data_IF_286750795460
#
_entry.id   IF_286750795460
#
_cell.length_a   1.000
_cell.length_b   1.000
_cell.length_c   1.000
_cell.angle_alpha   90.00
_cell.angle_beta   90.00
_cell.angle_gamma   90.00
#
_symmetry.space_group_name_H-M   'P 1'
#
loop_
_entity.id
_entity.type
_entity.pdbx_description
1 polymer ?
#
# COMPACT_ATOMS: atom_id res chain seq x y z
N UNK A 1 -10.80 -12.61 18.30
CA UNK A 1 -10.43 -14.34 17.56
C UNK A 1 -9.08 -13.75 16.37
N UNK A 2 -7.93 -14.44 16.19
CA UNK A 2 -6.97 -14.60 15.40
C UNK A 2 -7.27 -15.48 13.72
N UNK A 3 -6.87 -14.17 12.83
CA UNK A 3 -7.41 -15.13 11.33
C UNK A 3 -6.14 -15.65 11.44
N UNK A 4 -6.32 -17.06 10.79
CA UNK A 4 -4.93 -17.67 10.28
C UNK A 4 -4.85 -17.49 8.81
N UNK A 5 -3.70 -18.17 8.42
CA UNK A 5 -2.75 -17.91 7.07
C UNK A 5 -4.05 -18.21 5.67
N UNK A 6 -4.39 -19.59 6.22
CA UNK A 6 -5.33 -20.04 5.44
C UNK A 6 -7.21 -19.56 5.42
N UNK A 7 -7.16 -18.58 5.95
CA UNK A 7 -8.45 -17.70 6.55
C UNK A 7 -8.60 -16.58 5.66
N UNK A 8 -9.90 -15.74 5.50
CA UNK A 8 -10.28 -14.42 5.24
C UNK A 8 -11.42 -13.97 6.01
N UNK A 9 -11.19 -12.87 5.95
CA UNK A 9 -12.45 -12.29 6.48
C UNK A 9 -13.01 -10.73 5.95
N UNK A 10 -14.83 -11.03 6.04
CA UNK A 10 -15.43 -9.33 5.62
C UNK A 10 -14.86 -7.92 6.50
N UNK A 11 -14.15 -8.70 7.83
CA UNK A 11 -13.79 -7.10 8.83
C UNK A 11 -12.44 -7.60 9.06
N UNK A 12 -11.36 -6.39 9.01
CA UNK A 12 -10.13 -6.61 9.02
C UNK A 12 -9.82 -6.78 10.61
N UNK A 13 -9.12 -8.35 11.02
CA UNK A 13 -8.69 -8.47 12.56
C UNK A 13 -7.26 -7.88 12.74
N UNK A 14 -6.66 -7.46 11.84
CA UNK A 14 -5.32 -6.77 12.06
C UNK A 14 -5.51 -5.68 10.98
N UNK A 15 -4.67 -4.03 11.49
CA UNK A 15 -4.23 -3.54 10.83
C UNK A 15 -3.81 -3.86 9.20
N UNK A 16 -4.24 -3.09 8.01
CA UNK A 16 -3.79 -3.78 6.71
C UNK A 16 -2.12 -3.58 6.66
N UNK A 17 -1.33 -4.66 6.16
CA UNK A 17 0.60 -4.26 6.60
C UNK A 17 1.18 -4.84 7.57
N UNK A 18 0.01 -5.32 8.40
CA UNK A 18 0.86 -5.79 9.42
C UNK A 18 1.31 -6.98 9.07
N UNK A 19 2.78 -7.42 9.13
CA UNK A 19 3.79 -8.02 9.06
C UNK A 19 3.74 -9.63 10.02
N UNK A 20 3.48 -10.54 9.90
CA UNK A 20 3.41 -11.86 10.29
C UNK A 20 4.47 -12.54 9.74
N UNK A 21 5.67 -13.39 10.43
CA UNK A 21 6.97 -14.31 10.19
C UNK A 21 6.54 -15.83 10.45
N UNK A 22 6.28 -16.64 9.90
CA UNK A 22 6.01 -17.87 10.29
C UNK A 22 7.52 -18.89 9.62
N UNK A 23 8.40 -19.62 10.37
CA UNK A 23 9.62 -20.23 9.94
C UNK A 23 10.42 -19.61 9.17
N UNK A 24 10.06 -20.30 7.68
CA UNK A 24 10.66 -19.03 6.83
C UNK A 24 9.69 -18.10 5.59
N UNK A 25 8.83 -18.46 5.92
CA UNK A 25 7.95 -17.61 5.19
C UNK A 25 7.37 -16.02 5.88
N UNK A 26 7.02 -15.19 5.21
CA UNK A 26 6.82 -13.72 5.88
C UNK A 26 5.58 -13.76 5.10
N UNK A 27 3.94 -13.27 5.81
CA UNK A 27 3.04 -12.71 5.10
C UNK A 27 2.96 -11.20 5.55
N UNK A 28 1.79 -10.63 4.85
CA UNK A 28 1.42 -9.24 5.26
C UNK A 28 0.08 -9.44 5.06
N UNK A 29 -0.92 -8.59 6.16
CA UNK A 29 -2.25 -8.48 5.88
C UNK A 29 -3.09 -7.81 5.16
N UNK A 30 -3.80 -8.19 4.21
CA UNK A 30 -3.84 -7.28 2.41
C UNK A 30 -5.56 -7.39 3.18
N UNK A 31 -5.78 -6.24 2.30
CA UNK A 31 -7.24 -6.46 1.93
C UNK A 31 -6.87 -6.44 -0.16
N UNK A 32 -8.27 -7.55 -0.52
CA UNK A 32 -8.94 -7.39 -2.04
C UNK A 32 -9.34 -6.56 -2.19
N UNK A 33 -8.91 -5.64 -3.22
CA UNK A 33 -10.10 -5.22 -4.23
C UNK A 33 -10.49 -5.41 -5.34
N UNK A 34 -10.32 -7.05 -5.52
CA UNK A 34 -10.63 -7.67 -6.82
C UNK A 34 -10.79 -9.12 -5.94
N UNK A 35 -11.45 -9.85 -6.88
CA UNK A 35 -11.55 -11.34 -6.61
C UNK A 35 -10.30 -11.59 -6.83
N UNK A 36 -9.71 -12.53 -5.97
CA UNK A 36 -8.37 -12.96 -6.14
C UNK A 36 -7.66 -14.50 -6.06
N UNK A 37 -6.91 -15.27 -7.02
CA UNK A 37 -6.99 -16.61 -6.97
C UNK A 37 -5.68 -17.43 -6.27
N UNK A 38 -5.65 -17.85 -5.28
CA UNK A 38 -5.20 -18.81 -5.04
C UNK A 38 -3.69 -18.95 -6.19
N UNK A 39 -2.26 -18.85 -5.54
CA UNK A 39 -0.98 -19.50 -6.05
C UNK A 39 -0.92 -18.52 -6.67
N UNK A 40 -1.65 -17.10 -7.24
CA UNK A 40 -1.26 -16.07 -8.51
C UNK A 40 -0.77 -15.05 -7.99
N UNK A 41 0.68 -14.31 -8.63
CA UNK A 41 1.03 -13.22 -7.91
C UNK A 41 0.25 -12.29 -8.26
N UNK A 42 -0.21 -11.32 -7.22
CA UNK A 42 -1.04 -10.19 -7.10
C UNK A 42 -0.51 -8.59 -7.08
N UNK A 43 -0.73 -7.80 -7.90
CA UNK A 43 -0.28 -6.51 -7.24
C UNK A 43 -0.99 -5.94 -6.83
N UNK A 44 -0.27 -4.57 -6.76
CA UNK A 44 -1.21 -3.10 -5.95
C UNK A 44 -2.16 -2.50 -7.32
N UNK A 45 -3.21 -2.40 -6.45
CA UNK A 45 -4.18 -1.50 -7.84
C UNK A 45 -4.54 -0.50 -7.87
N UNK A 46 -3.53 0.54 -7.04
CA UNK A 46 -3.71 2.06 -6.83
C UNK A 46 -2.89 2.26 -7.86
N UNK A 47 -2.92 3.52 -8.26
CA UNK A 47 -2.36 4.49 -9.26
C UNK A 47 -1.08 5.34 -8.49
N UNK A 48 -0.41 6.08 -9.01
CA UNK A 48 0.57 7.02 -8.27
C UNK A 48 -0.11 8.30 -8.06
N UNK A 49 -0.29 8.66 -7.26
CA UNK A 49 -0.41 10.09 -7.00
C UNK A 49 0.55 11.51 -6.78
N UNK A 50 0.17 11.58 -8.24
CA UNK A 50 1.46 13.30 -8.29
C UNK A 50 0.68 14.50 -7.64
N UNK A 51 1.29 15.03 -6.80
CA UNK A 51 0.41 15.97 -6.03
C UNK A 51 1.72 17.50 -5.85
N UNK A 52 1.24 18.78 -5.48
CA UNK A 52 2.17 19.86 -4.82
C UNK A 52 1.88 20.03 -3.04
N UNK A 53 2.79 20.09 -2.62
CA UNK A 53 2.71 21.00 -1.34
C UNK A 53 1.80 21.92 -1.18
N UNK A 54 1.10 22.51 -0.78
CA UNK A 54 0.24 23.92 -0.57
C UNK A 54 0.52 24.50 0.78
N UNK A 55 0.75 24.35 1.61
CA UNK A 55 1.23 25.31 2.52
C UNK A 55 2.79 24.86 2.73
N UNK A 56 3.51 25.57 3.45
CA UNK A 56 5.19 25.64 3.86
C UNK A 56 4.87 24.66 4.77
N UNK A 57 6.18 23.80 5.17
CA UNK A 57 6.02 22.94 6.09
C UNK A 57 7.49 23.22 6.41
N UNK A 58 8.10 22.80 7.63
CA UNK A 58 9.49 22.87 8.54
C UNK A 58 10.04 22.06 8.68
N UNK A 59 11.42 21.42 8.95
CA UNK A 59 11.79 20.32 9.20
C UNK A 59 11.45 20.40 10.83
N UNK A 60 11.05 18.87 11.44
CA UNK A 60 11.00 18.64 12.31
C UNK A 60 9.14 18.47 12.48
N UNK A 61 8.64 19.03 11.14
CA UNK A 61 7.27 18.78 11.71
C UNK A 61 6.68 17.59 11.22
N UNK A 62 5.42 16.44 11.75
CA UNK A 62 5.07 15.24 11.31
C UNK A 62 3.33 15.72 10.84
N UNK A 63 3.50 17.04 9.65
CA UNK A 63 2.03 17.08 9.13
C UNK A 63 2.58 17.57 8.07
N UNK A 64 1.98 17.27 6.60
CA UNK A 64 2.30 18.19 5.19
C UNK A 64 1.20 18.21 5.22
N UNK A 65 0.44 19.21 4.15
CA UNK A 65 -0.70 19.90 3.72
C UNK A 65 -0.13 19.44 2.21
N UNK A 66 -1.33 18.84 1.52
CA UNK A 66 -1.14 18.69 0.30
C UNK A 66 -2.08 19.50 -1.39
N UNK A 67 -1.94 19.66 -2.18
CA UNK A 67 -3.40 19.91 -2.96
C UNK A 67 -3.69 18.05 -3.45
N UNK A 68 -5.03 18.20 -3.10
CA UNK A 68 -5.38 16.74 -3.61
C UNK A 68 -7.32 16.90 -3.28
N UNK A 69 -8.04 17.28 -4.27
CA UNK A 69 -9.15 17.72 -4.18
C UNK A 69 -10.11 16.34 -3.67
N UNK A 70 -10.03 15.38 -3.97
CA UNK A 70 -10.69 14.24 -3.72
C UNK A 70 -10.30 12.96 -2.96
N UNK A 71 -9.20 13.13 -2.30
CA UNK A 71 -8.73 12.64 -1.01
C UNK A 71 -9.70 12.26 0.17
N UNK A 72 -10.03 11.06 -0.19
CA UNK A 72 -11.33 10.41 1.17
C UNK A 72 -9.98 9.82 2.53
N UNK A 73 -10.89 10.11 3.76
CA UNK A 73 -9.99 10.10 5.22
C UNK A 73 -9.74 8.32 5.01
N UNK A 74 -8.15 8.48 5.61
CA UNK A 74 -7.40 7.30 5.72
C UNK A 74 -6.72 6.92 4.54
N UNK A 75 -7.39 7.38 2.94
CA UNK A 75 -6.79 6.82 1.36
C UNK A 75 -4.82 6.42 1.77
N UNK A 76 -4.30 7.31 2.26
CA UNK A 76 -3.09 7.03 2.47
C UNK A 76 -2.11 6.14 3.47
N UNK A 77 -2.96 6.04 4.64
CA UNK A 77 -2.59 5.44 5.58
C UNK A 77 -1.92 4.31 5.66
N UNK A 78 -0.59 4.04 6.20
CA UNK A 78 0.45 3.67 6.37
C UNK A 78 0.57 3.24 4.63
N UNK A 79 0.92 3.45 3.96
CA UNK A 79 1.36 4.40 2.68
C UNK A 79 2.88 4.74 2.95
N UNK A 80 3.22 5.56 1.58
CA UNK A 80 4.59 6.00 1.61
C UNK A 80 4.23 8.00 0.61
N UNK A 81 4.81 8.79 1.27
CA UNK A 81 4.95 9.67 0.30
C UNK A 81 6.87 10.09 0.00
N UNK A 82 7.03 10.70 -1.36
CA UNK A 82 8.43 11.21 -1.68
C UNK A 82 8.04 12.40 -1.67
N UNK A 83 8.96 13.55 -1.32
CA UNK A 83 8.97 14.89 -1.52
C UNK A 83 10.53 15.72 -2.29
N UNK A 84 9.84 16.35 -3.29
CA UNK A 84 11.37 16.40 -3.95
C UNK A 84 11.76 17.60 -3.75
N UNK A 85 12.29 17.88 -2.27
CA UNK A 85 13.20 18.76 -2.05
C UNK A 85 14.47 19.24 -2.13
N UNK A 86 14.79 20.21 -1.95
CA UNK A 86 16.71 19.89 -2.03
C UNK A 86 17.64 20.63 -0.90
N UNK A 87 18.12 19.60 0.20
CA UNK A 87 18.29 18.25 -0.19
C UNK A 87 16.94 17.37 -0.26
N UNK A 88 16.74 15.96 -1.22
CA UNK A 88 15.48 15.38 -1.77
C UNK A 88 15.35 14.81 -0.22
N UNK A 89 13.77 14.47 0.22
CA UNK A 89 13.94 13.98 1.45
C UNK A 89 13.81 12.22 1.14
N UNK A 90 14.08 11.77 2.40
CA UNK A 90 13.89 9.80 2.39
C UNK A 90 12.29 9.80 2.00
N UNK A 91 11.89 8.53 1.53
CA UNK A 91 10.58 8.19 1.49
C UNK A 91 10.07 7.81 2.54
N UNK A 92 9.03 8.96 3.24
CA UNK A 92 8.56 9.06 4.60
C UNK A 92 7.50 8.36 4.31
N UNK A 93 6.92 7.83 5.55
CA UNK A 93 5.76 6.93 5.75
C UNK A 93 4.58 7.75 6.66
N UNK A 94 3.64 7.69 5.43
CA UNK A 94 2.09 8.20 5.94
C UNK A 94 1.57 7.42 6.98
N UNK A 95 1.36 8.22 8.22
CA UNK A 95 0.77 7.69 9.55
C UNK A 95 -1.11 7.47 8.89
N UNK A 96 -1.25 8.73 8.59
CA UNK A 96 -2.62 8.73 7.57
C UNK A 96 -2.93 10.08 7.41
N UNK A 97 -4.10 10.17 6.83
CA UNK A 97 -4.55 11.33 6.23
C UNK A 97 -6.23 11.84 6.38
N UNK A 98 -6.44 13.22 6.55
CA UNK A 98 -7.71 13.49 6.12
C UNK A 98 -8.74 13.36 4.97
N UNK A 99 -10.04 13.53 5.04
CA UNK A 99 -10.63 13.45 3.99
C UNK A 99 -10.14 15.09 3.49
N UNK A 100 -10.21 15.27 1.95
CA UNK A 100 -10.28 16.40 1.41
C UNK A 100 -11.54 17.22 1.43
N UNK A 101 -10.66 18.75 1.57
CA UNK A 101 -11.76 19.77 2.24
C UNK A 101 -12.84 20.48 0.23
N UNK A 102 -12.07 19.57 -0.50
CA UNK A 102 -12.71 19.99 -1.72
C UNK A 102 -11.21 20.47 -2.53
N UNK A 103 -9.94 21.06 -1.76
CA UNK A 103 -8.79 21.18 -2.25
C UNK A 103 -7.51 20.46 -1.74
N UNK A 104 -7.57 20.56 -0.84
CA UNK A 104 -6.38 19.80 0.11
C UNK A 104 -6.93 18.78 1.16
N UNK A 105 -5.66 17.93 1.21
CA UNK A 105 -5.64 16.96 2.56
C UNK A 105 -4.85 17.32 3.25
N UNK A 106 -4.31 17.00 4.38
CA UNK A 106 -3.41 16.56 5.52
C UNK A 106 -3.05 15.61 5.66
N UNK A 107 -1.35 15.09 5.28
CA UNK A 107 -1.03 13.97 5.75
C UNK A 107 -0.28 14.04 6.82
N UNK A 108 -0.80 13.14 7.74
CA UNK A 108 0.15 12.97 9.03
C UNK A 108 1.26 11.84 8.87
N UNK A 109 2.39 11.98 8.71
CA UNK A 109 3.38 11.50 8.79
C UNK A 109 4.06 10.70 10.53
N UNK A 110 4.34 9.29 10.02
CA UNK A 110 5.42 8.45 11.39
C UNK A 110 6.69 9.22 11.55
N UNK A 111 8.04 9.68 10.71
CA UNK A 111 8.93 10.51 11.27
C UNK A 111 9.02 11.67 10.26
N UNK A 112 9.41 12.63 11.62
CA UNK A 112 9.39 14.09 10.63
C UNK A 112 10.07 14.49 9.73
N UNK A 113 9.56 15.44 9.07
CA UNK A 113 10.46 16.36 8.08
C UNK A 113 11.94 16.55 8.30
N UNK A 114 12.41 16.08 6.91
CA UNK A 114 14.24 16.46 7.49
C UNK A 114 14.35 17.44 7.02
N UNK A 115 13.86 18.13 6.27
CA UNK A 115 13.64 19.51 6.14
C UNK A 115 12.91 20.53 5.59
N UNK A 116 12.98 21.97 5.44
CA UNK A 116 12.07 22.32 5.01
C UNK A 116 11.50 22.32 3.75
N UNK A 117 10.04 22.18 3.65
CA UNK A 117 9.33 22.07 2.27
C UNK A 117 8.34 23.26 1.96
N UNK A 118 8.82 23.60 1.23
CA UNK A 118 8.09 25.09 0.42
C UNK A 118 6.76 24.53 -0.58
N UNK A 119 6.16 25.70 -0.28
CA UNK A 119 4.54 25.42 -1.18
C UNK A 119 5.35 25.11 -2.75
N UNK A 120 4.49 24.51 -3.27
CA UNK A 120 4.60 24.07 -4.80
C UNK A 120 5.53 23.50 -5.00
N UNK A 121 5.96 22.17 -3.89
CA UNK A 121 6.84 21.18 -4.07
C UNK A 121 6.22 20.09 -4.42
N UNK A 122 6.85 19.28 -5.29
CA UNK A 122 6.24 18.11 -6.04
C UNK A 122 6.33 17.07 -5.24
N UNK A 123 4.89 16.52 -4.85
CA UNK A 123 5.01 14.89 -3.92
C UNK A 123 5.25 13.74 -4.83
N UNK A 124 5.46 12.66 -4.56
CA UNK A 124 4.53 11.65 -5.08
C UNK A 124 4.03 10.35 -3.60
N UNK A 125 2.85 10.16 -3.78
CA UNK A 125 2.36 9.46 -2.89
C UNK A 125 1.58 8.65 -2.82
N UNK A 126 1.93 7.39 -2.36
CA UNK A 126 0.99 6.10 -2.68
C UNK A 126 0.65 5.63 -1.06
N UNK A 127 -0.62 4.86 -1.67
CA UNK A 127 -1.18 4.33 -0.94
C UNK A 127 -0.62 2.71 0.07
N UNK A 128 -1.17 2.21 0.57
CA UNK A 128 -0.58 1.36 0.99
C UNK A 128 -0.79 0.29 0.28
N UNK A 129 0.12 -0.14 -0.20
CA UNK A 129 0.15 -1.30 -1.39
C UNK A 129 -0.40 -2.91 -0.69
N UNK A 130 -0.56 -3.15 0.64
CA UNK A 130 -1.55 -3.99 1.04
C UNK A 130 -2.88 -3.85 1.04
N UNK A 131 -3.07 -2.43 0.90
CA UNK A 131 -4.98 -2.37 0.86
C UNK A 131 -5.50 -2.40 -0.29
N UNK A 132 -4.63 -2.16 -1.53
CA UNK A 132 -5.46 -2.31 -2.89
C UNK A 132 -4.90 -3.58 -3.71
N UNK A 133 -4.39 -5.12 -2.89
CA UNK A 133 -4.77 -6.18 -3.38
C UNK A 133 -5.61 -6.28 -4.61
N UNK A 134 -4.68 -6.25 -5.75
CA UNK A 134 -5.68 -6.51 -7.45
C UNK A 134 -5.24 -8.15 -8.39
N UNK A 135 -6.12 -8.47 -8.74
CA UNK A 135 -5.97 -9.49 -9.71
C UNK A 135 -5.16 -8.63 -10.81
N UNK A 136 -3.72 -9.29 -11.49
CA UNK A 136 -2.84 -8.65 -12.70
C UNK A 136 -3.23 -8.90 -13.91
N UNK A 137 -4.44 -10.40 -13.80
CA UNK A 137 -4.57 -11.50 -14.86
C UNK A 137 -4.63 -10.29 -16.51
N UNK A 138 -3.77 -10.70 -17.40
CA UNK A 138 -3.90 -10.42 -18.79
C UNK A 138 -3.09 -9.41 -19.16
N UNK A 139 -2.41 -8.29 -18.55
CA UNK A 139 -1.77 -7.22 -18.70
C UNK A 139 -0.48 -7.58 -20.07
N UNK A 140 -0.58 -6.79 -20.64
CA UNK A 140 0.67 -6.72 -22.05
C UNK A 140 1.60 -6.75 -21.06
N UNK A 141 2.89 -7.18 -21.06
CA UNK A 141 4.10 -7.01 -20.23
C UNK A 141 4.11 -7.39 -18.74
N UNK A 142 5.24 -7.30 -18.08
CA UNK A 142 5.84 -7.83 -16.59
C UNK A 142 4.97 -6.94 -15.61
N UNK A 143 4.63 -7.44 -14.82
CA UNK A 143 4.00 -6.38 -13.37
C UNK A 143 4.43 -7.35 -11.87
N UNK A 144 4.78 -6.22 -11.15
CA UNK A 144 5.25 -6.55 -9.71
C UNK A 144 4.49 -7.14 -9.09
N UNK A 145 4.15 -8.30 -8.48
CA UNK A 145 3.65 -8.89 -7.63
C UNK A 145 4.01 -8.56 -6.40
N UNK A 146 2.79 -7.91 -5.56
CA UNK A 146 3.22 -7.67 -3.96
C UNK A 146 2.73 -9.05 -2.84
N UNK A 147 2.19 -9.67 -3.73
CA UNK A 147 1.86 -11.10 -2.52
C UNK A 147 0.86 -11.64 -3.44
N UNK A 148 1.33 -13.54 -2.75
CA UNK A 148 0.40 -14.55 -3.42
C UNK A 148 -0.72 -15.17 -2.46
N UNK A 149 -1.66 -15.10 -2.59
CA UNK A 149 -2.48 -15.46 -1.63
C UNK A 149 -2.51 -16.75 -1.85
N UNK A 150 -2.76 -17.72 -0.53
CA UNK A 150 -2.77 -19.13 0.06
C UNK A 150 -4.12 -19.55 -0.49
N UNK A 151 -4.90 -19.15 -0.39
CA UNK A 151 -6.43 -19.41 -0.86
C UNK A 151 -6.81 -18.57 -1.91
N UNK A 152 -8.72 -18.83 -2.79
CA UNK A 152 -8.94 -17.85 -2.84
C UNK A 152 -9.57 -16.78 -2.14
N UNK A 153 -9.51 -15.73 -2.69
CA UNK A 153 -10.18 -14.01 -1.85
C UNK A 153 -11.21 -13.62 -2.48
N UNK A 154 -12.58 -13.72 -1.84
CA UNK A 154 -13.30 -12.83 -2.02
C UNK A 154 -13.25 -11.37 -2.02
N UNK A 155 -13.69 -10.52 -3.35
CA UNK A 155 -13.58 -9.06 -3.34
C UNK A 155 -14.05 -8.42 -2.13
N UNK A 156 -13.16 -7.76 -1.55
CA UNK A 156 -13.27 -6.63 -0.31
C UNK A 156 -12.70 -7.48 1.08
N UNK A 157 -12.40 -8.44 0.96
CA UNK A 157 -12.30 -9.22 2.00
C UNK A 157 -10.39 -8.89 2.49
N UNK A 158 -10.37 -9.35 3.51
CA UNK A 158 -9.06 -9.18 4.73
C UNK A 158 -8.25 -10.93 4.51
N UNK A 159 -7.40 -10.83 4.34
CA UNK A 159 -6.63 -11.85 4.28
C UNK A 159 -4.73 -12.00 4.41
N UNK A 160 -3.90 -13.09 4.59
CA UNK A 160 -2.76 -12.83 4.87
C UNK A 160 -2.22 -13.30 3.46
N UNK A 161 -1.17 -12.37 2.60
CA UNK A 161 -0.87 -12.56 1.73
C UNK A 161 0.65 -12.69 1.52
N UNK A 162 1.17 -14.22 1.12
CA UNK A 162 2.54 -14.27 1.17
C UNK A 162 3.82 -13.53 0.85
N UNK A 163 4.65 -12.86 0.89
CA UNK A 163 5.37 -11.88 0.80
C UNK A 163 6.74 -12.47 0.53
N UNK A 164 7.25 -13.45 1.36
CA UNK A 164 8.64 -14.03 0.96
C UNK A 164 8.77 -15.38 1.63
N UNK A 165 9.66 -16.04 1.49
CA UNK A 165 9.62 -17.85 1.27
C UNK A 165 9.28 -18.43 0.58
N UNK A 166 9.70 -19.81 1.02
CA UNK A 166 8.82 -20.81 -0.32
C UNK A 166 7.38 -20.74 -0.53
N UNK A 167 7.07 -21.30 -1.81
CA UNK A 167 5.54 -20.59 -2.19
C UNK A 167 5.55 -21.31 -3.79
N UNK A 168 4.28 -22.08 -3.89
CA UNK A 168 3.78 -22.72 -5.26
C UNK A 168 3.26 -21.43 -5.99
N UNK A 169 3.52 -21.01 -7.01
CA UNK A 169 2.59 -20.01 -7.62
C UNK A 169 2.55 -21.14 -9.16
N UNK A 170 1.53 -19.31 -9.39
CA UNK A 170 1.74 -20.02 -10.88
C UNK A 170 1.61 -19.12 -11.81
N UNK A 171 2.70 -19.11 -13.41
CA UNK A 171 3.36 -18.31 -13.69
C UNK A 171 2.17 -18.17 -14.69
N UNK A 172 1.45 -19.03 -15.37
CA UNK A 172 0.81 -18.98 -16.28
C UNK A 172 -0.08 -19.89 -16.38
N UNK A 173 -1.49 -19.62 -17.13
CA UNK A 173 -2.53 -21.19 -17.37
C UNK A 173 -1.72 -22.58 -17.45
N UNK A 174 -2.42 -23.26 -16.63
CA UNK A 174 -1.31 -24.65 -16.48
C UNK A 174 0.14 -24.67 -15.89
N UNK A 175 0.90 -23.10 -16.08
CA UNK A 175 2.42 -23.22 -15.67
C UNK A 175 2.45 -22.95 -14.14
N UNK A 176 3.16 -23.90 -13.45
CA UNK A 176 3.80 -23.83 -12.35
C UNK A 176 5.04 -23.35 -11.97
N UNK A 177 5.35 -22.89 -10.85
CA UNK A 177 6.32 -22.19 -10.38
C UNK A 177 6.77 -22.57 -8.73
N UNK A 178 7.33 -23.50 -8.12
CA UNK A 178 7.82 -24.13 -6.94
C UNK A 178 9.56 -23.94 -7.02
N UNK A 179 9.54 -23.47 -5.78
CA UNK A 179 10.95 -23.54 -5.22
C UNK A 179 10.56 -24.19 -3.82
#
# INVERSE_FOLDING_TARGET
MKQGIYEQSATPKYPVGTRLAIGDRVFHYCRALTALRLHHGEGNNDGLHEQETEIIAYAGDLSLTILHETATAHQFKGGYINIHTAPMQVCLRVKDNDASDGTRTVLYLRDPLLAGVAANTFTDIHANIYNNVGGREGGTHYTSAICIPLINITINYYFWGQTWGPVVATAASLGGLGA
#
